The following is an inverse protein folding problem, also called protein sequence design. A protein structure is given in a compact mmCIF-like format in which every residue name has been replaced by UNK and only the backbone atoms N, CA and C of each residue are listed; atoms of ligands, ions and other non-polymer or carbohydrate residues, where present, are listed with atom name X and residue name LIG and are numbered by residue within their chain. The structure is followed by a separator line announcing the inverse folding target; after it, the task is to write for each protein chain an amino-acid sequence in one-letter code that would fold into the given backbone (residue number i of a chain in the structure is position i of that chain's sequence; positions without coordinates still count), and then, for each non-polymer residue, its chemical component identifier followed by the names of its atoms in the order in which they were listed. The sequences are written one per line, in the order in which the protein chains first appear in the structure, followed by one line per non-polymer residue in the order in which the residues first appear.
data_IF_724995811606
#
_entry.id   IF_724995811606
#
_cell.length_a   1.000
_cell.length_b   1.000
_cell.length_c   1.000
_cell.angle_alpha   90.00
_cell.angle_beta   90.00
_cell.angle_gamma   90.00
#
_symmetry.space_group_name_H-M   'P 1'
#
loop_
_entity.id
_entity.type
_entity.pdbx_description
1 polymer ?
#
# COMPACT_ATOMS: atom_id res chain seq x y z
N UNK A 1 13.15 4.40 -11.71
CA UNK A 1 11.65 4.82 -11.52
C UNK A 1 11.17 3.33 -10.43
N UNK A 2 9.94 3.48 -9.71
CA UNK A 2 9.37 2.40 -8.79
C UNK A 2 7.94 2.35 -9.45
N UNK A 3 7.49 1.08 -9.01
CA UNK A 3 6.22 0.77 -9.85
C UNK A 3 5.44 0.21 -8.73
N UNK A 4 4.55 0.82 -7.86
CA UNK A 4 3.63 0.42 -6.75
C UNK A 4 2.06 -0.36 -7.37
N UNK A 5 1.94 -1.29 -7.09
CA UNK A 5 0.27 -1.01 -7.59
C UNK A 5 -0.60 -2.00 -5.81
N UNK A 6 -1.44 -1.08 -6.22
CA UNK A 6 -2.61 -1.20 -4.66
C UNK A 6 -3.68 -2.43 -5.24
N UNK A 7 -3.75 -3.35 -3.76
CA UNK A 7 -5.34 -3.77 -4.25
C UNK A 7 -6.02 -3.74 -3.09
N UNK A 8 -7.41 -3.51 -3.42
CA UNK A 8 -8.11 -3.48 -1.85
C UNK A 8 -9.64 -3.51 -2.53
N UNK A 9 -10.07 -3.36 -1.56
CA UNK A 9 -11.74 -3.07 -2.31
C UNK A 9 -12.24 -2.07 -2.03
N UNK A 10 -13.51 -1.71 -2.76
CA UNK A 10 -14.26 -0.43 -3.10
C UNK A 10 -14.49 0.06 -1.61
N UNK A 11 -14.11 0.70 -1.07
CA UNK A 11 -14.64 1.90 -0.25
C UNK A 11 -12.97 1.62 0.92
N UNK A 12 -12.06 0.90 1.04
CA UNK A 12 -10.85 0.49 1.55
C UNK A 12 -9.78 2.05 1.91
N UNK A 13 -10.32 3.11 0.59
CA UNK A 13 -8.93 3.71 0.38
C UNK A 13 -7.69 3.53 -0.05
N UNK A 14 -7.77 2.71 -1.32
CA UNK A 14 -6.44 2.02 -2.22
C UNK A 14 -6.21 3.60 -3.29
N UNK A 15 -7.19 3.95 -3.71
CA UNK A 15 -6.99 5.21 -4.57
C UNK A 15 -6.50 6.27 -3.55
N UNK A 16 -6.69 6.65 -2.39
CA UNK A 16 -6.33 7.40 -1.29
C UNK A 16 -4.64 7.28 -0.68
N UNK A 17 -4.66 5.83 -0.63
CA UNK A 17 -2.63 5.57 -0.31
C UNK A 17 -1.98 5.99 -1.29
N UNK A 18 -2.20 5.71 -3.06
CA UNK A 18 -1.92 5.95 -3.59
C UNK A 18 -1.56 7.29 -4.03
N UNK A 19 -2.41 8.33 -3.67
CA UNK A 19 -2.30 9.60 -4.02
C UNK A 19 -1.62 10.31 -2.77
N UNK A 20 -1.69 9.91 -1.43
CA UNK A 20 -0.81 9.80 -0.16
C UNK A 20 0.83 9.95 -0.79
N UNK A 21 1.00 8.69 -1.11
CA UNK A 21 2.36 8.26 -1.56
C UNK A 21 2.72 9.37 -2.69
N UNK A 22 2.41 9.40 -3.43
CA UNK A 22 2.71 10.05 -4.90
C UNK A 22 3.07 11.93 -3.81
N UNK A 23 1.94 12.58 -3.51
CA UNK A 23 2.18 13.64 -2.69
C UNK A 23 3.74 13.59 -2.11
N UNK A 24 3.58 12.92 -1.18
CA UNK A 24 4.85 12.76 -0.46
C UNK A 24 5.71 12.74 -1.16
N UNK A 25 6.00 11.67 -1.98
CA UNK A 25 7.39 11.71 -3.23
C UNK A 25 7.57 13.27 -3.98
N UNK A 26 6.32 13.70 -4.49
CA UNK A 26 6.44 14.88 -5.18
C UNK A 26 7.10 16.13 -3.64
N UNK A 27 6.55 15.84 -2.95
CA UNK A 27 7.10 17.03 -2.07
C UNK A 27 8.64 17.02 -1.18
N UNK A 28 9.23 15.62 -1.89
CA UNK A 28 10.64 15.51 -2.06
C UNK A 28 11.09 15.98 -3.17
N UNK A 29 10.82 16.21 -4.51
CA UNK A 29 11.41 17.18 -5.41
C UNK A 29 11.57 15.81 -6.63
N UNK A 30 10.74 14.63 -6.05
CA UNK A 30 10.60 12.98 -7.11
C UNK A 30 9.30 13.57 -8.39
N UNK A 31 9.45 12.76 -9.43
CA UNK A 31 8.55 12.89 -10.56
C UNK A 31 7.30 11.41 -9.65
N UNK A 32 6.40 11.73 -9.41
CA UNK A 32 4.93 10.53 -9.00
C UNK A 32 3.78 10.99 -10.11
N UNK A 33 3.58 9.97 -10.32
CA UNK A 33 1.76 9.92 -10.80
C UNK A 33 0.92 8.69 -9.90
N UNK A 34 -0.17 9.18 -9.47
CA UNK A 34 -0.71 8.44 -8.66
C UNK A 34 -2.38 8.27 -9.93
N UNK A 35 -3.11 7.07 -10.28
CA UNK A 35 -4.03 6.70 -10.24
C UNK A 35 -5.07 5.49 -10.47
N UNK A 36 -6.18 5.00 -10.38
CA UNK A 36 -7.36 4.03 -10.14
C UNK A 36 -7.01 3.48 -11.42
N UNK A 37 -7.61 1.90 -11.63
CA UNK A 37 -7.81 1.29 -12.24
C UNK A 37 -9.18 0.36 -11.71
N UNK A 38 -10.56 0.98 -11.85
CA UNK A 38 -11.72 0.19 -11.88
C UNK A 38 -12.45 0.78 -13.25
N UNK A 39 -13.77 -0.13 -13.19
CA UNK A 39 -14.93 0.20 -14.49
C UNK A 39 -16.36 0.91 -13.37
N UNK A 40 -17.18 0.63 -13.61
CA UNK A 40 -18.21 0.91 -13.26
C UNK A 40 -18.60 -0.17 -12.03
N UNK A 41 -18.18 -0.82 -11.30
CA UNK A 41 -17.98 -1.27 -9.82
C UNK A 41 -18.56 -0.84 -8.49
N UNK A 42 -19.31 -2.07 -8.47
CA UNK A 42 -20.08 -1.84 -6.88
C UNK A 42 -19.00 -1.67 -6.08
N UNK A 43 -19.58 -0.86 -4.23
CA UNK A 43 -18.93 -0.63 -2.88
C UNK A 43 -18.50 -2.39 -2.79
N UNK A 44 -17.29 -2.67 -2.26
CA UNK A 44 -16.82 -4.20 -1.47
C UNK A 44 -16.42 -4.93 -3.06
N UNK A 45 -16.32 -4.41 -4.37
CA UNK A 45 -15.48 -5.14 -5.56
C UNK A 45 -13.62 -4.73 -5.37
N UNK A 46 -13.37 -6.32 -6.09
CA UNK A 46 -11.76 -6.10 -6.34
C UNK A 46 -11.62 -3.85 -6.96
N UNK A 47 -10.39 -3.57 -6.27
CA UNK A 47 -10.03 -2.13 -6.70
C UNK A 47 -8.37 -2.43 -7.11
N UNK A 48 -8.14 -1.68 -8.24
CA UNK A 48 -6.68 -1.62 -8.04
C UNK A 48 -6.47 -0.03 -8.28
N UNK A 49 -5.25 0.80 -7.23
CA UNK A 49 -4.69 1.80 -7.67
C UNK A 49 -3.42 1.37 -8.06
N UNK A 50 -2.38 2.68 -8.54
CA UNK A 50 -0.85 2.62 -9.10
C UNK A 50 -0.58 3.75 -8.65
N UNK A 51 0.97 3.66 -8.32
CA UNK A 51 1.42 4.67 -8.05
C UNK A 51 2.97 4.37 -8.64
N UNK A 52 3.33 5.49 -9.63
CA UNK A 52 4.68 5.46 -10.03
C UNK A 52 5.81 6.82 -9.10
N UNK A 53 7.15 6.46 -8.96
CA UNK A 53 8.39 7.48 -8.41
C UNK A 53 9.18 6.64 -8.85
N UNK A 54 9.82 8.41 -9.55
CA UNK A 54 10.98 8.51 -10.28
C UNK A 54 11.91 9.73 -10.14
N UNK A 55 12.99 9.51 -10.76
CA UNK A 55 13.70 11.08 -10.53
C UNK A 55 13.79 11.42 -11.57
N UNK A 56 12.73 11.26 -12.89
CA UNK A 56 13.10 12.04 -14.16
C UNK A 56 11.62 12.05 -14.67
N UNK A 57 11.14 12.87 -15.44
CA UNK A 57 9.49 13.06 -15.88
C UNK A 57 9.12 11.42 -16.46
N UNK A 58 7.83 11.14 -15.85
CA UNK A 58 6.84 10.06 -16.70
C UNK A 58 6.46 10.70 -17.64
N UNK A 59 6.81 9.56 -18.41
CA UNK A 59 5.98 10.09 -19.56
C UNK A 59 4.96 8.74 -19.73
N UNK A 60 5.00 7.64 -19.53
CA UNK A 60 4.35 6.64 -19.33
C UNK A 60 2.68 6.73 -18.95
N UNK A 61 1.64 6.35 -19.67
CA UNK A 61 0.19 6.72 -19.12
C UNK A 61 -0.47 5.23 -19.26
N UNK A 62 -0.09 4.21 -19.03
CA UNK A 62 -0.32 2.67 -19.02
C UNK A 62 -0.80 2.52 -17.41
N UNK A 63 -1.21 1.52 -17.27
CA UNK A 63 -1.50 0.21 -15.95
C UNK A 63 -0.23 0.01 -15.73
N UNK A 64 0.05 -0.52 -14.46
CA UNK A 64 1.03 -1.38 -13.91
C UNK A 64 1.10 -2.67 -13.86
N UNK A 65 1.62 -3.13 -14.80
CA UNK A 65 0.92 -4.48 -15.32
C UNK A 65 2.98 -5.40 -14.54
N UNK A 66 3.85 -4.82 -14.57
CA UNK A 66 5.04 -5.66 -14.02
C UNK A 66 5.31 -4.35 -12.76
N UNK A 67 4.62 -4.52 -11.51
CA UNK A 67 5.10 -3.65 -9.91
C UNK A 67 6.24 -4.11 -9.56
N UNK A 68 7.65 -3.24 -9.18
CA UNK A 68 8.20 -3.45 -8.18
C UNK A 68 7.69 -3.98 -6.62
N UNK A 69 6.09 -3.36 -6.20
CA UNK A 69 5.20 -3.77 -5.18
C UNK A 69 4.49 -4.04 -5.31
N UNK A 70 3.98 -4.81 -4.69
CA UNK A 70 2.40 -5.00 -4.62
C UNK A 70 1.57 -4.79 -2.81
N UNK A 71 0.83 -3.83 -2.98
CA UNK A 71 0.14 -3.81 -1.60
C UNK A 71 -1.52 -4.35 -1.89
N UNK A 72 -1.67 -5.19 -0.91
CA UNK A 72 -3.07 -5.99 -0.55
C UNK A 72 -3.93 -5.47 0.74
N UNK A 73 -4.45 -4.69 0.98
CA UNK A 73 -5.34 -3.85 2.25
C UNK A 73 -5.99 -5.16 2.93
N UNK A 74 -6.48 -5.97 1.20
CA UNK A 74 -7.28 -6.86 1.97
C UNK A 74 -6.92 -8.50 1.94
N UNK A 75 -6.32 -9.29 2.60
CA UNK A 75 -6.31 -10.60 2.35
C UNK A 75 -6.92 -11.46 1.60
N UNK A 76 -8.54 -11.49 1.77
CA UNK A 76 -9.17 -12.13 0.71
C UNK A 76 -8.87 -12.16 -0.31
N UNK A 77 -8.19 -10.61 -1.00
CA UNK A 77 -7.94 -10.77 -2.07
C UNK A 77 -7.58 -11.24 -3.05
N UNK A 78 -6.13 -12.10 -1.85
CA UNK A 78 -4.92 -13.16 -2.58
C UNK A 78 -5.74 -14.78 -3.46
N UNK A 79 -7.11 -14.91 -2.29
CA UNK A 79 -7.78 -15.80 -3.01
C UNK A 79 -8.52 -15.51 -4.50
N UNK A 80 -9.30 -13.96 -4.74
CA UNK A 80 -10.13 -13.37 -5.14
C UNK A 80 -9.40 -13.49 -6.58
N UNK A 81 -8.27 -12.91 -6.68
CA UNK A 81 -7.62 -12.08 -7.91
C UNK A 81 -6.19 -12.77 -7.81
N UNK A 82 -6.03 -12.54 -9.00
CA UNK A 82 -3.85 -12.90 -8.98
C UNK A 82 -3.38 -11.45 -8.83
N UNK A 83 -3.45 -11.40 -7.54
CA UNK A 83 -2.65 -10.42 -7.20
C UNK A 83 -1.31 -10.30 -7.55
N UNK A 84 -0.15 -10.92 -7.32
CA UNK A 84 1.17 -10.93 -7.69
C UNK A 84 1.54 -10.76 -9.31
N UNK A 85 0.24 -11.44 -10.10
CA UNK A 85 0.52 -11.07 -11.31
C UNK A 85 1.65 -9.71 -11.76
N UNK A 86 2.39 -10.82 -12.27
CA UNK A 86 3.67 -9.68 -13.50
C UNK A 86 4.77 -9.19 -12.66
N UNK A 87 4.37 -9.40 -10.90
CA UNK A 87 5.49 -8.68 -9.77
C UNK A 87 7.16 -9.45 -10.36
N UNK A 88 7.83 -8.77 -10.41
CA UNK A 88 8.53 -8.76 -10.79
C UNK A 88 10.05 -9.65 -9.95
N UNK A 89 10.84 -10.29 -10.48
CA UNK A 89 11.53 -11.06 -9.32
C UNK A 89 11.63 -9.92 -8.16
N UNK A 90 12.22 -10.54 -6.92
CA UNK A 90 12.90 -9.87 -5.98
C UNK A 90 11.89 -8.70 -5.94
N UNK A 91 10.96 -8.87 -6.24
CA UNK A 91 9.46 -7.76 -5.85
C UNK A 91 8.94 -7.60 -4.45
N UNK A 92 8.13 -7.16 -3.78
CA UNK A 92 7.97 -6.86 -2.42
C UNK A 92 6.53 -7.04 -2.61
N UNK A 93 5.99 -8.12 -1.23
CA UNK A 93 4.27 -8.23 -1.23
C UNK A 93 3.95 -7.46 0.21
N UNK A 94 3.56 -6.28 0.10
CA UNK A 94 2.91 -5.52 1.35
C UNK A 94 1.52 -6.35 2.07
N UNK A 95 1.54 -7.05 2.98
CA UNK A 95 0.02 -7.99 3.32
C UNK A 95 -0.45 -7.44 4.43
N UNK A 96 -1.71 -6.77 4.68
CA UNK A 96 -2.76 -6.97 5.91
C UNK A 96 -2.98 -8.12 6.07
N UNK A 97 -2.44 -8.78 7.47
CA UNK A 97 -2.51 -9.85 7.56
C UNK A 97 -1.94 -10.23 8.84
N UNK A 98 -2.64 -11.41 9.69
CA UNK A 98 -2.30 -11.79 10.87
C UNK A 98 -0.93 -12.55 10.72
N UNK A 99 -1.20 -13.67 9.91
CA UNK A 99 -0.20 -14.70 9.29
C UNK A 99 1.53 -13.93 9.45
N UNK A 100 2.20 -14.65 9.13
CA UNK A 100 3.80 -13.92 8.57
C UNK A 100 4.05 -14.48 7.82
N UNK A 101 5.18 -13.41 7.30
CA UNK A 101 5.83 -13.27 5.77
C UNK A 101 6.08 -14.51 5.11
N UNK A 102 6.77 -15.59 6.09
CA UNK A 102 7.11 -17.22 5.68
C UNK A 102 5.62 -18.08 5.00
N UNK A 103 4.51 -17.81 6.00
CA UNK A 103 2.95 -18.53 5.63
C UNK A 103 2.35 -17.80 4.25
N UNK A 104 3.09 -16.43 4.11
CA UNK A 104 2.15 -15.78 2.70
C UNK A 104 3.46 -16.31 1.47
N UNK A 105 4.33 -16.55 1.88
CA UNK A 105 5.18 -17.20 1.01
C UNK A 105 5.00 -18.17 0.08
N UNK A 106 4.57 -19.37 0.88
CA UNK A 106 3.99 -20.84 0.63
C UNK A 106 2.67 -20.20 -0.10
N UNK A 107 1.96 -19.28 0.72
CA UNK A 107 0.73 -19.07 0.07
C UNK A 107 0.43 -18.67 -1.58
N UNK A 108 1.48 -17.84 -1.55
CA UNK A 108 1.61 -16.68 -2.74
C UNK A 108 2.17 -18.02 -3.72
N UNK A 109 3.21 -18.77 -3.35
CA UNK A 109 3.57 -20.12 -4.39
C UNK A 109 4.94 -18.69 -4.79
N UNK A 110 5.45 -18.02 -4.20
CA UNK A 110 6.56 -17.16 -5.15
C UNK A 110 7.71 -17.13 -3.84
N UNK A 111 9.05 -18.00 -3.84
CA UNK A 111 10.12 -17.67 -2.85
C UNK A 111 10.83 -16.62 -3.11
N UNK A 112 10.97 -16.05 -4.47
CA UNK A 112 11.63 -15.58 -5.35
C UNK A 112 11.29 -13.97 -5.12
N UNK A 113 10.29 -13.46 -3.65
CA UNK A 113 9.45 -12.29 -3.54
C UNK A 113 10.08 -11.64 -2.19
N UNK A 114 10.14 -10.57 -1.38
CA UNK A 114 10.44 -9.97 -0.23
C UNK A 114 8.74 -10.20 0.07
N UNK A 115 8.14 -10.55 1.21
CA UNK A 115 7.07 -10.29 1.87
C UNK A 115 7.03 -9.52 3.13
N UNK A 116 6.10 -8.71 3.36
CA UNK A 116 5.69 -8.11 4.31
C UNK A 116 4.76 -8.07 4.94
N UNK A 117 4.10 -8.05 6.33
CA UNK A 117 2.80 -8.30 7.07
C UNK A 117 2.87 -7.87 8.19
N UNK A 118 1.68 -7.50 8.55
CA UNK A 118 1.24 -6.62 9.32
C UNK A 118 -0.31 -6.84 9.76
N UNK A 119 -0.85 -6.76 10.99
CA UNK A 119 -2.08 -6.98 11.33
C UNK A 119 -3.03 -5.65 11.31
N UNK A 120 -2.96 -4.99 10.10
CA UNK A 120 -3.77 -3.40 10.02
C UNK A 120 -4.66 -3.64 10.65
N UNK A 121 -5.18 -4.41 10.12
CA UNK A 121 -6.91 -4.63 11.10
C UNK A 121 -7.52 -4.31 12.26
N UNK A 122 -6.41 -4.80 13.52
CA UNK A 122 -6.73 -4.76 14.45
C UNK A 122 -5.89 -3.33 14.89
N UNK A 123 -4.54 -2.93 14.25
CA UNK A 123 -4.08 -1.55 14.39
C UNK A 123 -5.39 -0.40 14.28
N UNK A 124 -6.00 -0.51 12.92
CA UNK A 124 -7.06 0.98 12.55
C UNK A 124 -7.87 0.55 13.85
N UNK A 125 -8.72 -0.71 13.86
CA UNK A 125 -9.60 -0.80 15.22
C UNK A 125 -9.18 -0.81 16.36
N UNK A 126 -7.94 -0.77 17.15
CA UNK A 126 -7.30 -0.40 18.13
C UNK A 126 -7.75 1.09 18.31
N UNK A 127 -6.58 1.77 17.16
CA UNK A 127 -6.08 3.44 17.19
C UNK A 127 -8.00 4.02 16.48
N UNK A 128 -8.36 3.80 15.54
CA UNK A 128 -9.51 4.28 15.05
C UNK A 128 -10.68 4.33 14.96
N UNK A 129 -10.74 3.24 15.96
CA UNK A 129 -12.50 2.23 16.28
C UNK A 129 -13.32 1.85 14.94
N UNK A 130 -11.94 1.95 14.11
CA UNK A 130 -13.10 0.99 12.33
C UNK A 130 -11.67 0.35 11.85
N UNK A 131 -12.29 -1.09 10.95
CA UNK A 131 -11.08 -1.58 10.07
C UNK A 131 -10.81 -0.94 8.76
N UNK A 132 -10.67 0.20 9.08
CA UNK A 132 -10.01 0.92 7.63
C UNK A 132 -8.34 0.92 7.52
N UNK A 133 -7.97 0.32 6.52
CA UNK A 133 -6.37 -0.31 6.84
C UNK A 133 -5.73 0.71 6.05
N UNK A 134 -5.92 1.23 4.82
CA UNK A 134 -4.78 2.29 3.79
C UNK A 134 -4.06 2.93 4.47
N UNK A 135 -4.71 4.00 5.77
CA UNK A 135 -3.02 5.03 5.97
C UNK A 135 -2.10 3.89 6.56
N UNK A 136 -2.58 3.18 7.41
CA UNK A 136 -2.31 1.73 8.06
C UNK A 136 -1.12 1.02 7.37
N UNK A 137 -1.48 0.38 6.16
CA UNK A 137 -0.72 -0.31 5.21
C UNK A 137 0.51 0.69 4.39
N UNK A 138 0.27 1.89 4.64
CA UNK A 138 1.24 2.70 4.13
C UNK A 138 2.91 2.92 5.24
N UNK A 139 2.71 2.65 6.71
CA UNK A 139 3.83 2.14 7.35
C UNK A 139 4.31 0.98 7.02
N UNK A 140 3.57 -0.16 6.99
CA UNK A 140 4.20 -1.52 6.57
C UNK A 140 5.39 -1.35 5.23
N UNK A 141 4.82 -0.74 4.36
CA UNK A 141 5.07 -0.29 2.95
C UNK A 141 6.72 0.50 3.09
N UNK A 142 6.04 1.68 4.07
CA UNK A 142 7.88 2.59 4.11
C UNK A 142 9.14 1.74 4.75
N UNK A 143 8.36 1.28 6.09
CA UNK A 143 9.62 -0.22 6.54
C UNK A 143 10.22 -1.05 5.82
N UNK A 144 9.12 -1.64 5.06
CA UNK A 144 9.43 -2.74 4.22
C UNK A 144 10.48 -2.03 2.52
N UNK A 145 9.96 -0.86 2.43
CA UNK A 145 10.50 -0.14 0.89
C UNK A 145 10.68 1.10 1.61
N UNK A 146 11.55 1.66 1.78
CA UNK A 146 11.68 3.45 2.38
C UNK A 146 11.82 4.40 0.99
N UNK A 147 10.83 4.49 0.11
CA UNK A 147 10.51 5.21 -0.88
C UNK A 147 10.44 6.38 -0.40
N UNK A 148 9.76 7.35 0.28
CA UNK A 148 10.08 8.54 0.84
C UNK A 148 9.92 8.77 2.18
N UNK A 149 10.38 9.91 2.65
CA UNK A 149 10.56 10.16 4.48
C UNK A 149 8.64 9.87 4.97
N UNK A 150 9.09 9.49 6.07
CA UNK A 150 7.53 9.43 7.32
C UNK A 150 6.95 11.05 6.99
N UNK A 151 8.04 11.98 7.40
CA UNK A 151 7.48 13.48 7.76
C UNK A 151 6.53 13.64 6.50
N UNK A 152 7.22 13.88 4.98
CA UNK A 152 6.39 14.20 4.15
C UNK A 152 4.61 13.50 4.26
N UNK A 153 4.89 12.26 4.18
CA UNK A 153 3.54 11.43 4.61
C UNK A 153 2.72 11.72 5.73
N UNK A 154 3.37 11.70 6.85
CA UNK A 154 3.00 12.22 7.53
C UNK A 154 1.56 13.62 7.92
N UNK A 155 2.32 14.87 7.13
CA UNK A 155 1.85 16.17 7.06
C UNK A 155 0.69 15.74 5.95
N UNK A 156 1.14 15.06 4.65
CA UNK A 156 -0.19 14.92 3.66
C UNK A 156 -0.99 14.08 4.67
N UNK A 157 -1.17 13.19 5.37
CA UNK A 157 -2.29 12.16 6.05
C UNK A 157 -2.85 13.14 7.00
N UNK A 158 -2.06 13.92 7.92
CA UNK A 158 -3.10 15.04 8.46
C UNK A 158 -3.54 16.26 8.01
N UNK A 159 -3.10 16.99 6.97
CA UNK A 159 -3.93 17.67 5.69
C UNK A 159 -5.15 17.11 5.46
N UNK A 160 -5.33 15.41 5.09
CA UNK A 160 -6.16 14.91 4.62
C UNK A 160 -7.36 14.54 5.33
N UNK A 161 -7.02 14.07 6.20
CA UNK A 161 -8.05 13.72 7.72
C UNK A 161 -7.49 14.30 9.19
N UNK A 162 -8.27 16.06 8.83
CA UNK A 162 -7.55 16.70 9.87
C UNK A 162 -8.47 16.09 11.53
N UNK A 163 -9.86 15.82 11.41
CA UNK A 163 -10.13 15.68 12.39
C UNK A 163 -10.15 14.25 13.29
N UNK A 164 -8.99 13.32 12.88
CA UNK A 164 -8.52 12.31 13.34
C UNK A 164 -6.60 12.08 12.87
N UNK A 165 -6.52 13.42 12.65
CA UNK A 165 -4.68 13.67 12.54
C UNK A 165 -4.14 12.56 13.07
N UNK A 166 -4.32 12.54 14.70
CA UNK A 166 -3.44 12.41 15.37
C UNK A 166 -3.41 10.45 15.52
N UNK A 167 -4.73 10.42 15.02
CA UNK A 167 -4.87 8.71 15.58
C UNK A 167 -4.39 7.93 14.20
N UNK A 168 -4.71 8.69 12.73
CA UNK A 168 -3.98 8.13 11.41
C UNK A 168 -2.86 8.16 11.50
N UNK A 169 -1.66 9.08 12.34
CA UNK A 169 -0.45 9.18 11.65
C UNK A 169 -0.22 8.26 13.40
N UNK A 170 -0.60 8.04 14.47
CA UNK A 170 -0.26 6.56 15.25
C UNK A 170 -0.62 5.43 14.79
N UNK A 171 -1.62 4.89 14.22
CA UNK A 171 -1.95 3.50 13.21
C UNK A 171 -0.63 3.40 12.11
N UNK A 172 -0.72 4.53 11.60
CA UNK A 172 0.74 4.34 10.29
C UNK A 172 1.74 4.64 11.02
N UNK A 173 2.57 4.72 12.03
CA UNK A 173 3.58 4.69 13.08
C UNK A 173 3.76 2.73 13.47
N UNK A 174 2.49 3.07 14.23
CA UNK A 174 2.86 1.51 14.87
C UNK A 174 2.65 0.37 13.39
N UNK A 175 2.00 0.79 12.42
CA UNK A 175 2.67 -0.48 11.62
C UNK A 175 3.84 -0.39 10.81
N UNK A 176 4.58 0.92 11.19
CA UNK A 176 5.77 0.72 10.50
C UNK A 176 6.83 0.16 11.26
N UNK A 177 6.50 -0.09 12.80
CA UNK A 177 7.12 -0.60 13.81
C UNK A 177 6.86 -2.12 14.05
N UNK A 178 5.65 -2.62 13.70
CA UNK A 178 5.00 -3.84 13.83
C UNK A 178 5.18 -4.69 12.82
N UNK A 179 5.20 -4.10 11.61
CA UNK A 179 5.70 -4.92 10.31
C UNK A 179 6.72 -5.95 10.39
N UNK A 180 6.53 -7.00 10.12
CA UNK A 180 7.23 -8.22 9.58
C UNK A 180 8.03 -8.16 8.63
N UNK A 181 8.91 -8.19 7.90
CA UNK A 181 9.52 -8.61 6.54
C UNK A 181 10.22 -9.94 6.65
N UNK A 182 10.60 -10.46 5.65
CA UNK A 182 11.02 -11.68 5.19
C UNK A 182 11.00 -11.69 3.74
#
# INVERSE_FOLDING_TARGET
MVEIRFHGRGGQGAVTSAELLALAAIKEGKYAQAFPAFGAERRGAPVLAFTRISDEIIKLRTGIYHPDVVIVLDPSLVKAVPVVAGLKEGGLVVLNSKKGPGDWKKELGRDDVQVASVNATSIAMEELGVPITNVVMLGALLKAKPLVDLEPLEEFITQRFPRIAEQEVKAFRRAYEEVRVE
#
